data_IF_566851593723
#
_entry.id   IF_566851593723
#
_cell.length_a   1.000
_cell.length_b   1.000
_cell.length_c   1.000
_cell.angle_alpha   90.00
_cell.angle_beta   90.00
_cell.angle_gamma   90.00
#
_symmetry.space_group_name_H-M   'P 1'
#
loop_
_entity.id
_entity.type
_entity.pdbx_description
1 polymer ?
#
# COMPACT_ATOMS: atom_id res chain seq x y z
N UNK A 1 17.02 -32.28 6.85
CA UNK A 1 17.74 -31.07 7.36
C UNK A 1 16.27 -30.32 6.17
N UNK A 2 15.20 -29.59 6.69
CA UNK A 2 13.64 -29.04 6.18
C UNK A 2 14.11 -27.86 5.50
N UNK A 3 14.30 -27.81 3.86
CA UNK A 3 14.18 -27.18 3.31
C UNK A 3 12.99 -26.43 3.37
N UNK A 4 12.66 -24.97 4.37
CA UNK A 4 11.86 -23.99 4.83
C UNK A 4 10.87 -23.70 3.73
N UNK A 5 9.73 -24.22 3.10
CA UNK A 5 8.79 -23.30 2.16
C UNK A 5 9.00 -21.73 1.89
N UNK A 6 9.87 -21.51 0.52
CA UNK A 6 10.27 -20.63 0.07
C UNK A 6 8.76 -18.89 0.24
N UNK A 7 8.52 -18.63 1.54
CA UNK A 7 7.55 -17.58 1.80
C UNK A 7 7.48 -16.61 0.36
N UNK A 8 5.93 -16.92 -0.32
CA UNK A 8 5.59 -15.68 -1.33
C UNK A 8 5.79 -14.59 -0.68
N UNK A 9 6.21 -13.47 -1.97
CA UNK A 9 6.59 -12.08 -1.52
C UNK A 9 5.68 -11.60 -1.05
N UNK A 10 5.45 -10.35 -0.37
CA UNK A 10 4.48 -9.73 0.17
C UNK A 10 3.93 -9.10 -0.30
N UNK A 11 2.67 -8.17 0.31
CA UNK A 11 1.85 -6.74 -0.66
C UNK A 11 3.21 -5.86 -0.86
N UNK A 12 3.70 -5.22 -0.09
CA UNK A 12 4.85 -4.72 -0.31
C UNK A 12 6.08 -5.06 -0.94
N UNK A 13 6.22 -5.88 -1.04
CA UNK A 13 7.72 -6.62 -2.03
C UNK A 13 7.24 -6.41 -3.35
N UNK A 14 5.45 -7.19 -3.30
CA UNK A 14 5.05 -6.76 -4.86
C UNK A 14 4.76 -5.25 -5.45
N UNK A 15 4.49 -4.52 -4.32
CA UNK A 15 4.14 -2.82 -5.02
C UNK A 15 5.92 -2.39 -5.37
N UNK A 16 6.21 -2.74 -4.55
CA UNK A 16 7.73 -2.11 -4.53
C UNK A 16 8.51 -2.97 -6.06
N UNK A 17 8.26 -4.08 -6.67
CA UNK A 17 8.94 -4.55 -8.01
C UNK A 17 7.98 -3.71 -8.77
N UNK A 18 6.34 -3.56 -8.84
CA UNK A 18 5.84 -3.16 -9.85
C UNK A 18 6.34 -1.48 -9.99
N UNK A 19 6.28 -0.49 -9.03
CA UNK A 19 6.65 0.69 -8.95
C UNK A 19 8.15 0.62 -9.64
N UNK A 20 9.22 -0.02 -9.55
CA UNK A 20 10.33 -0.34 -10.24
C UNK A 20 10.39 -0.23 -11.69
N UNK A 21 9.56 -1.61 -11.93
CA UNK A 21 9.22 -1.96 -13.21
C UNK A 21 8.61 -0.87 -14.13
N UNK A 22 8.09 0.62 -13.34
CA UNK A 22 7.55 1.08 -13.72
C UNK A 22 8.37 2.88 -13.84
N UNK A 23 9.90 2.18 -13.18
CA UNK A 23 10.94 2.88 -13.43
C UNK A 23 11.16 3.76 -12.22
N UNK A 24 9.93 3.63 -11.63
CA UNK A 24 9.64 5.05 -10.03
C UNK A 24 10.49 4.79 -9.02
N UNK A 25 11.24 5.83 -8.35
CA UNK A 25 11.88 5.61 -7.12
C UNK A 25 11.34 5.42 -6.17
N UNK A 26 11.19 4.30 -5.59
CA UNK A 26 10.40 4.44 -4.17
C UNK A 26 11.22 3.78 -3.02
N UNK A 27 10.28 3.89 -1.72
CA UNK A 27 11.61 3.47 -0.56
C UNK A 27 10.08 2.82 0.63
N UNK A 28 10.22 1.89 1.07
CA UNK A 28 9.91 1.27 2.79
C UNK A 28 9.46 2.52 3.67
N UNK A 29 8.67 2.79 4.05
CA UNK A 29 8.64 3.98 5.40
C UNK A 29 8.32 2.81 6.14
N UNK A 30 7.01 1.58 5.99
CA UNK A 30 6.58 1.15 7.47
C UNK A 30 8.49 0.28 7.91
N UNK A 31 7.97 0.49 9.70
CA UNK A 31 9.62 0.25 10.30
C UNK A 31 8.80 -0.80 11.71
N UNK A 32 9.62 -1.34 12.20
CA UNK A 32 9.81 -2.16 13.45
C UNK A 32 10.38 -1.17 14.62
N UNK A 33 9.21 -0.80 15.40
CA UNK A 33 9.31 0.12 16.37
C UNK A 33 9.85 -0.75 17.68
N UNK A 34 10.68 -1.22 18.33
CA UNK A 34 10.81 -1.95 19.47
C UNK A 34 10.36 -1.37 20.56
N UNK A 35 10.49 -0.48 20.79
CA UNK A 35 10.64 0.82 22.23
C UNK A 35 8.51 0.99 21.90
N UNK A 36 7.89 0.68 20.94
CA UNK A 36 6.33 1.15 20.73
C UNK A 36 5.62 0.41 21.75
N UNK A 37 5.81 0.30 23.34
CA UNK A 37 4.56 -0.60 23.71
C UNK A 37 5.27 -2.34 24.29
N UNK A 38 5.14 -2.88 24.98
CA UNK A 38 5.49 -4.35 25.59
C UNK A 38 6.29 -5.15 24.59
N UNK A 39 5.47 -5.36 23.92
CA UNK A 39 5.95 -5.83 22.50
C UNK A 39 6.72 -5.31 21.02
N UNK A 40 6.76 -4.03 21.57
CA UNK A 40 6.89 -2.98 19.86
C UNK A 40 5.64 -3.11 19.24
N UNK A 41 5.91 -2.10 18.09
CA UNK A 41 4.69 -2.35 17.27
C UNK A 41 5.67 -1.72 15.56
N UNK A 42 4.69 -2.65 14.53
CA UNK A 42 4.83 -2.00 13.59
C UNK A 42 4.55 -0.66 12.94
N UNK A 43 4.94 0.64 12.71
CA UNK A 43 4.81 1.89 12.52
C UNK A 43 4.75 2.01 11.08
N UNK A 44 3.70 2.53 10.62
CA UNK A 44 3.72 3.24 8.69
C UNK A 44 3.77 4.61 8.63
N UNK A 45 4.01 5.14 7.84
CA UNK A 45 3.82 6.56 7.82
C UNK A 45 2.65 7.21 7.62
N UNK A 46 2.74 8.10 9.09
CA UNK A 46 1.30 8.79 9.87
C UNK A 46 -0.03 7.70 10.10
N UNK A 47 0.11 6.61 9.95
CA UNK A 47 -0.54 5.63 9.74
C UNK A 47 -1.25 4.97 9.08
N UNK A 48 -0.85 5.40 7.51
CA UNK A 48 -1.48 5.85 6.08
C UNK A 48 -0.71 5.13 5.43
N UNK A 49 0.43 5.02 5.07
CA UNK A 49 1.19 4.66 4.25
C UNK A 49 2.64 3.99 4.68
N UNK A 50 2.62 2.90 3.49
CA UNK A 50 3.98 1.89 3.91
C UNK A 50 4.92 1.91 3.23
N UNK A 51 4.66 2.69 1.88
CA UNK A 51 5.61 2.90 0.81
C UNK A 51 5.75 4.21 0.11
N UNK A 52 6.71 5.08 -0.22
CA UNK A 52 6.51 6.10 -0.61
C UNK A 52 7.28 5.87 -2.16
N UNK A 53 6.68 7.12 -3.29
CA UNK A 53 7.17 6.60 -4.65
C UNK A 53 7.16 8.17 -5.04
N UNK A 54 8.31 7.87 -5.79
CA UNK A 54 8.41 9.46 -6.72
C UNK A 54 7.82 9.73 -7.98
N UNK A 55 6.94 10.15 -8.22
CA UNK A 55 5.99 10.19 -9.89
C UNK A 55 6.26 11.51 -10.23
N UNK A 56 6.92 11.66 -11.25
CA UNK A 56 7.22 13.25 -12.47
C UNK A 56 6.32 14.04 -12.39
N UNK A 57 4.66 13.19 -12.35
CA UNK A 57 3.66 14.18 -12.94
C UNK A 57 2.81 14.85 -11.72
N UNK A 58 2.49 13.52 -10.22
CA UNK A 58 2.28 13.90 -9.52
C UNK A 58 2.95 14.33 -7.99
N UNK A 59 4.02 13.97 -8.21
CA UNK A 59 5.39 14.32 -7.02
C UNK A 59 5.56 13.22 -5.78
N UNK A 60 5.24 13.41 -4.79
CA UNK A 60 5.29 12.05 -4.00
C UNK A 60 4.42 11.58 -3.46
N UNK A 61 3.93 10.25 -3.89
CA UNK A 61 2.88 9.42 -3.78
C UNK A 61 3.17 8.03 -2.45
N UNK A 62 2.07 8.52 -1.68
CA UNK A 62 1.96 7.78 -0.81
C UNK A 62 1.46 6.32 -0.89
N UNK A 63 1.73 5.16 -0.42
CA UNK A 63 1.02 4.07 -0.91
C UNK A 63 0.75 3.27 0.32
N UNK A 64 -0.57 2.88 0.69
CA UNK A 64 -0.93 1.70 1.43
C UNK A 64 -1.24 0.38 0.56
N UNK A 65 -0.34 -0.74 0.85
CA UNK A 65 -0.50 -1.89 0.61
C UNK A 65 -0.99 -3.37 1.62
N UNK A 66 -1.77 -4.00 0.46
CA UNK A 66 -2.39 -4.95 1.45
C UNK A 66 -2.33 -6.59 0.62
N UNK A 67 -2.68 -7.48 1.20
CA UNK A 67 -3.57 -8.81 -0.01
C UNK A 67 -4.36 -9.48 0.54
N UNK A 68 -4.89 -9.06 1.52
CA UNK A 68 -6.55 -9.59 1.81
C UNK A 68 -6.99 -7.83 2.36
N UNK A 69 -8.28 -7.71 2.53
CA UNK A 69 -9.10 -7.04 3.47
C UNK A 69 -9.01 -5.44 3.17
N UNK A 70 -8.79 -5.09 1.52
CA UNK A 70 -8.61 -3.71 1.19
C UNK A 70 -9.74 -2.97 1.42
N UNK A 71 -10.74 -3.31 1.97
CA UNK A 71 -12.05 -2.72 2.11
C UNK A 71 -11.65 -1.94 3.81
N UNK A 72 -11.03 -2.67 4.34
CA UNK A 72 -10.61 -2.71 5.75
C UNK A 72 -9.33 -1.33 5.87
N UNK A 73 -8.35 -1.69 4.80
CA UNK A 73 -7.24 -0.52 4.54
C UNK A 73 -8.08 0.87 4.15
N UNK A 74 -9.19 0.46 3.27
CA UNK A 74 -9.85 1.94 2.46
C UNK A 74 -10.39 2.55 3.96
N UNK A 75 -11.12 1.65 4.80
CA UNK A 75 -11.49 2.54 5.95
C UNK A 75 -10.87 2.87 6.94
N UNK A 76 -9.73 2.25 7.00
CA UNK A 76 -8.86 2.62 7.85
C UNK A 76 -8.10 4.59 7.35
N UNK A 77 -7.65 4.05 6.09
CA UNK A 77 -7.54 5.65 5.88
C UNK A 77 -8.07 6.57 5.47
N UNK A 78 -9.55 6.29 5.48
CA UNK A 78 -10.35 7.20 5.22
C UNK A 78 -11.01 7.92 6.28
N UNK A 79 -11.37 6.84 7.24
CA UNK A 79 -12.00 6.88 8.61
C UNK A 79 -11.41 7.58 9.61
N UNK A 80 -10.30 5.76 9.90
CA UNK A 80 -9.87 5.96 11.32
C UNK A 80 -8.79 7.16 11.27
N UNK A 81 -8.54 7.23 9.88
CA UNK A 81 -7.14 8.60 9.50
C UNK A 81 -7.45 9.34 9.03
N UNK A 82 -8.58 9.77 8.91
CA UNK A 82 -9.14 11.12 7.92
C UNK A 82 -8.01 12.07 8.30
N UNK A 83 -7.67 12.36 9.55
CA UNK A 83 -6.82 13.82 9.06
C UNK A 83 -5.99 13.84 8.62
N UNK A 84 -4.86 12.59 8.98
CA UNK A 84 -3.79 12.04 8.28
C UNK A 84 -3.92 12.17 6.96
N UNK A 85 -4.76 11.62 6.50
CA UNK A 85 -5.38 11.45 5.11
C UNK A 85 -5.52 12.88 4.60
N UNK A 86 -6.39 13.50 5.13
CA UNK A 86 -6.96 15.28 4.40
C UNK A 86 -5.37 15.83 4.87
N UNK A 87 -4.51 15.59 5.65
CA UNK A 87 -3.30 16.61 5.66
C UNK A 87 -2.33 16.26 4.56
N UNK A 88 -2.22 14.76 4.53
CA UNK A 88 -1.26 14.19 3.49
C UNK A 88 -1.96 14.70 2.10
N UNK A 89 -3.28 14.93 1.53
CA UNK A 89 -3.77 15.03 0.27
C UNK A 89 -3.82 16.33 0.29
N UNK A 90 -3.83 17.45 1.50
CA UNK A 90 -4.15 18.79 1.34
C UNK A 90 -2.87 19.42 0.78
N UNK A 91 -1.86 18.85 1.18
CA UNK A 91 0.02 19.27 1.21
C UNK A 91 0.04 19.36 -0.16
N UNK A 92 0.72 20.43 -0.99
CA UNK A 92 0.72 19.96 -2.78
C UNK A 92 2.34 19.34 -2.87
N UNK A 93 1.79 18.93 -4.09
CA UNK A 93 2.42 17.99 -4.54
C UNK A 93 2.55 16.18 -4.14
N UNK A 94 1.61 15.94 -3.22
CA UNK A 94 1.11 14.51 -2.81
C UNK A 94 0.17 13.94 -3.20
N UNK A 95 -0.19 12.77 -3.37
CA UNK A 95 -1.07 11.95 -3.56
C UNK A 95 -1.28 10.51 -3.09
N UNK A 96 -2.30 9.72 -2.65
CA UNK A 96 -2.48 8.66 -2.41
C UNK A 96 -2.96 7.58 -2.95
N UNK A 97 -2.69 6.30 -2.77
CA UNK A 97 -3.01 5.41 -3.36
C UNK A 97 -2.88 4.04 -2.49
N UNK A 98 -4.09 2.79 -2.63
CA UNK A 98 -4.00 1.39 -1.67
C UNK A 98 -3.85 0.91 -3.03
N UNK A 99 -3.25 -0.13 -2.68
CA UNK A 99 -2.73 -1.32 -3.52
C UNK A 99 -3.15 -2.66 -2.92
N UNK A 100 -4.13 -3.30 -3.44
CA UNK A 100 -4.62 -4.67 -2.66
C UNK A 100 -4.54 -5.77 -4.09
N UNK A 101 -3.52 -6.21 -3.22
CA UNK A 101 -3.13 -7.68 -4.15
C UNK A 101 -3.77 -8.86 -4.45
N UNK A 102 -4.10 -9.50 -5.22
CA UNK A 102 -4.72 -10.41 -5.59
C UNK A 102 -4.26 -11.44 -6.62
N UNK A 103 -4.69 -12.85 -6.49
CA UNK A 103 -5.02 -13.58 -7.46
C UNK A 103 -6.20 -13.42 -8.55
N UNK A 104 -5.24 -13.79 -9.79
CA UNK A 104 -6.63 -13.84 -10.97
C UNK A 104 -5.91 -14.94 -11.82
N UNK A 105 -7.00 -15.81 -12.56
CA UNK A 105 -7.29 -17.07 -12.91
C UNK A 105 -6.11 -15.85 -14.43
N UNK A 106 -5.54 -16.55 -15.53
CA UNK A 106 -4.67 -15.80 -16.78
C UNK A 106 -6.08 -16.08 -17.65
N UNK A 107 -6.50 -16.86 -17.75
CA UNK A 107 -7.74 -17.71 -18.42
C UNK A 107 -8.43 -18.34 -18.03
N UNK A 108 -10.29 -18.01 -18.09
CA UNK A 108 -11.22 -18.29 -17.57
C UNK A 108 -11.15 -19.60 -17.82
N UNK A 109 -11.66 -20.44 -16.87
CA UNK A 109 -11.61 -22.49 -16.45
C UNK A 109 -10.33 -22.69 -16.10
N UNK A 110 -8.96 -21.63 -16.32
CA UNK A 110 -7.53 -22.27 -16.10
C UNK A 110 -7.42 -22.23 -14.92
N UNK A 111 -5.89 -23.46 -14.77
CA UNK A 111 -5.67 -23.36 -13.35
C UNK A 111 -4.08 -22.55 -13.17
N UNK A 112 -3.65 -21.88 -14.17
CA UNK A 112 -2.90 -20.74 -13.85
C UNK A 112 -3.00 -19.30 -13.33
N UNK A 113 -2.70 -18.47 -12.55
CA UNK A 113 -3.00 -17.32 -11.79
C UNK A 113 -1.92 -16.71 -11.38
N UNK A 114 -1.90 -15.21 -11.97
CA UNK A 114 -1.11 -14.34 -11.55
C UNK A 114 -1.10 -13.41 -10.35
N UNK A 115 -0.71 -12.54 -9.74
CA UNK A 115 -1.15 -11.41 -8.89
C UNK A 115 -1.39 -10.33 -9.88
N UNK A 116 -1.84 -9.60 -9.61
CA UNK A 116 -2.36 -8.48 -10.27
C UNK A 116 -2.57 -7.61 -9.40
N UNK A 117 -2.12 -6.37 -9.12
CA UNK A 117 -2.90 -5.37 -8.40
C UNK A 117 -4.11 -4.67 -9.05
N UNK A 118 -5.30 -4.53 -7.33
CA UNK A 118 -6.31 -3.73 -8.06
C UNK A 118 -5.58 -1.90 -7.12
N UNK A 119 -5.10 -1.11 -8.44
CA UNK A 119 -5.03 0.37 -7.43
C UNK A 119 -6.17 1.16 -7.37
N UNK A 120 -6.29 1.73 -6.38
CA UNK A 120 -7.24 2.82 -5.96
C UNK A 120 -6.52 3.69 -5.42
N UNK A 121 -7.01 5.08 -6.73
CA UNK A 121 -6.54 6.40 -6.05
C UNK A 121 -7.49 7.06 -4.80
N UNK A 122 -6.77 7.89 -4.18
CA UNK A 122 -7.45 8.35 -2.64
C UNK A 122 -7.32 9.99 -2.79
N UNK A 123 -8.59 10.41 -2.85
CA UNK A 123 -8.74 12.21 -3.04
C UNK A 123 -9.60 12.57 -1.83
N UNK A 124 -9.40 13.93 -1.86
CA UNK A 124 -10.01 14.75 -1.04
C UNK A 124 -11.35 14.88 -1.38
N UNK A 125 -12.21 14.54 -2.80
CA UNK A 125 -13.60 14.04 -2.73
C UNK A 125 -13.95 13.04 -2.16
N UNK A 126 -13.51 11.83 -2.67
CA UNK A 126 -13.31 10.93 -1.38
C UNK A 126 -13.68 10.81 0.02
N UNK A 127 -13.51 11.89 0.49
CA UNK A 127 -13.19 12.01 1.77
C UNK A 127 -14.10 12.69 2.19
N UNK A 128 -14.65 13.87 1.56
CA UNK A 128 -15.34 14.75 1.48
C UNK A 128 -17.13 14.03 1.13
N UNK A 129 -17.37 13.06 0.16
CA UNK A 129 -18.39 12.29 -0.35
C UNK A 129 -19.06 11.31 0.72
N UNK A 130 -18.76 11.40 2.41
CA UNK A 130 -19.14 10.58 3.46
C UNK A 130 -20.56 10.91 3.67
#
# INVERSE_FOLDING_TARGET
MSMGKTKGLSATQRTLRALRDQGRVCAIVEKFNAYAGPFGRREDLFGIIDILALDPERGVVGIQCCTSDFKAHKDKIMVEKHQETHDWLSTPGTALEIWGWRKLKLKRGGKAERWTPRVETITIEDLNAR
#
